data_IF_244847366048
#
_entry.id   IF_244847366048
#
_cell.length_a   1.000
_cell.length_b   1.000
_cell.length_c   1.000
_cell.angle_alpha   90.00
_cell.angle_beta   90.00
_cell.angle_gamma   90.00
#
_symmetry.space_group_name_H-M   'P 1'
#
loop_
_entity.id
_entity.type
_entity.pdbx_description
1 polymer ?
#
# COMPACT_ATOMS: atom_id res chain seq x y z
N UNK A 1 -20.24 -11.95 -13.94
CA UNK A 1 -19.16 -11.41 -14.30
C UNK A 1 -17.96 -12.02 -13.63
N UNK A 2 -17.16 -11.75 -15.06
CA UNK A 2 -15.53 -12.53 -14.65
C UNK A 2 -15.12 -12.59 -13.09
N UNK A 3 -14.40 -13.91 -12.80
CA UNK A 3 -13.65 -13.95 -11.50
C UNK A 3 -12.73 -13.00 -11.19
N UNK A 4 -11.84 -12.39 -12.24
CA UNK A 4 -10.84 -12.04 -12.37
C UNK A 4 -11.44 -10.00 -11.80
N UNK A 5 -12.39 -9.67 -12.55
CA UNK A 5 -13.08 -8.65 -12.10
C UNK A 5 -13.19 -8.68 -10.44
N UNK A 6 -13.81 -9.66 -9.92
CA UNK A 6 -14.16 -9.80 -8.58
C UNK A 6 -12.82 -9.59 -7.60
N UNK A 7 -11.70 -10.27 -8.14
CA UNK A 7 -10.32 -10.06 -7.71
C UNK A 7 -10.32 -8.78 -7.68
N UNK A 8 -10.10 -8.39 -8.58
CA UNK A 8 -9.07 -6.97 -8.59
C UNK A 8 -10.27 -5.43 -7.61
N UNK A 9 -10.97 -5.99 -7.34
CA UNK A 9 -12.33 -5.06 -6.34
C UNK A 9 -12.26 -5.94 -4.83
N UNK A 10 -11.65 -6.86 -4.78
CA UNK A 10 -10.92 -7.65 -3.55
C UNK A 10 -9.57 -6.98 -3.16
N UNK A 11 -8.94 -6.99 -4.28
CA UNK A 11 -7.63 -5.99 -3.84
C UNK A 11 -7.45 -4.71 -3.77
N UNK A 12 -8.50 -3.66 -4.31
CA UNK A 12 -8.89 -2.43 -4.69
C UNK A 12 -8.84 -2.08 -3.29
N UNK A 13 -10.11 -2.79 -2.11
CA UNK A 13 -10.47 -2.62 -1.25
C UNK A 13 -9.56 -2.86 -0.25
N UNK A 14 -8.62 -3.54 -0.45
CA UNK A 14 -7.87 -4.39 0.41
C UNK A 14 -6.58 -3.11 0.53
N UNK A 15 -6.73 -2.47 -0.50
CA UNK A 15 -5.22 -1.01 -0.72
C UNK A 15 -5.59 -0.28 -0.29
N UNK A 16 -6.85 0.09 -0.55
CA UNK A 16 -7.44 1.36 0.46
C UNK A 16 -7.56 1.18 1.86
N UNK A 17 -7.63 0.25 2.27
CA UNK A 17 -7.89 -0.27 4.15
C UNK A 17 -6.55 0.17 4.52
N UNK A 18 -5.72 -0.76 4.03
CA UNK A 18 -4.11 -0.90 4.54
C UNK A 18 -4.04 0.79 4.31
N UNK A 19 -4.06 1.46 3.24
CA UNK A 19 -3.35 2.90 3.01
C UNK A 19 -3.91 3.99 4.14
N UNK A 20 -5.29 4.01 4.36
CA UNK A 20 -5.85 4.59 4.87
C UNK A 20 -5.60 4.13 6.41
N UNK A 21 -5.37 2.50 6.89
CA UNK A 21 -4.69 2.40 8.32
C UNK A 21 -3.55 3.17 8.33
N UNK A 22 -2.72 2.80 7.37
CA UNK A 22 -1.23 3.44 7.65
C UNK A 22 -1.07 4.88 7.89
N UNK A 23 -2.20 5.36 7.01
CA UNK A 23 -1.88 7.10 7.74
C UNK A 23 -2.77 7.21 9.21
N UNK A 24 -3.95 6.14 9.35
CA UNK A 24 -3.92 6.80 11.10
C UNK A 24 -2.91 6.13 12.18
N UNK A 25 -2.18 5.07 11.51
CA UNK A 25 -1.46 4.77 12.67
C UNK A 25 0.03 5.57 12.45
N UNK A 26 0.83 5.90 11.58
CA UNK A 26 1.30 7.11 11.64
C UNK A 26 1.25 8.50 12.60
N UNK A 27 0.06 8.88 12.01
CA UNK A 27 -0.26 10.16 13.11
C UNK A 27 -0.55 9.95 14.16
N UNK A 28 -1.10 8.72 14.70
CA UNK A 28 -1.12 8.26 16.26
C UNK A 28 0.09 8.34 16.92
N UNK A 29 1.41 7.78 15.92
CA UNK A 29 2.65 7.69 16.56
C UNK A 29 3.45 8.77 16.65
N UNK A 30 3.41 9.88 15.47
CA UNK A 30 3.86 10.75 15.85
C UNK A 30 3.04 12.18 17.15
N UNK A 31 1.80 11.70 17.03
CA UNK A 31 1.05 12.15 18.38
C UNK A 31 1.63 11.60 19.79
N UNK A 32 1.72 10.22 19.43
CA UNK A 32 2.34 9.88 21.25
C UNK A 32 3.52 10.27 21.29
N UNK A 33 4.57 10.36 20.22
CA UNK A 33 5.90 10.93 19.72
C UNK A 33 6.45 12.53 20.57
N UNK A 34 5.38 13.32 19.73
CA UNK A 34 5.29 14.65 20.37
C UNK A 34 4.71 14.97 21.72
N UNK A 35 3.93 14.13 22.58
CA UNK A 35 3.70 13.77 23.60
C UNK A 35 4.86 13.88 24.38
N UNK A 36 5.66 12.31 24.35
CA UNK A 36 6.81 11.96 24.96
C UNK A 36 7.62 13.30 25.12
N UNK A 37 8.25 13.65 23.92
CA UNK A 37 9.28 14.60 23.42
C UNK A 37 8.63 16.29 24.01
N UNK A 38 7.93 16.72 23.79
CA UNK A 38 7.20 17.55 24.42
C UNK A 38 7.12 17.62 25.99
N UNK A 39 7.30 16.81 26.28
CA UNK A 39 7.10 16.42 28.10
C UNK A 39 8.11 16.32 28.36
N UNK A 40 9.49 16.43 27.37
CA UNK A 40 10.77 16.83 27.78
C UNK A 40 11.42 18.16 28.23
N UNK A 41 10.80 18.88 26.90
CA UNK A 41 11.49 19.94 27.02
C UNK A 41 10.63 20.88 27.95
N UNK A 42 9.60 20.42 27.89
CA UNK A 42 8.79 21.82 29.73
C UNK A 42 10.06 21.21 31.13
N UNK A 43 10.48 20.39 30.95
CA UNK A 43 11.24 19.93 32.44
C UNK A 43 12.98 20.50 32.07
N UNK A 44 12.93 20.83 31.56
CA UNK A 44 14.37 21.68 31.49
C UNK A 44 15.01 22.04 29.60
N UNK A 45 14.88 23.26 29.69
CA UNK A 45 15.91 24.59 28.70
C UNK A 45 15.25 23.51 27.04
N UNK A 46 15.02 24.28 26.17
CA UNK A 46 14.66 24.00 24.75
C UNK A 46 16.59 24.16 24.12
N UNK A 47 16.80 22.80 24.57
CA UNK A 47 18.05 22.55 23.45
C UNK A 47 17.58 22.60 21.91
N UNK A 48 18.91 23.13 21.34
CA UNK A 48 18.77 23.30 19.68
C UNK A 48 18.57 21.37 19.42
N UNK A 49 19.35 20.41 20.50
CA UNK A 49 19.16 18.92 20.31
C UNK A 49 18.13 18.73 20.74
N UNK A 50 16.89 18.71 21.35
CA UNK A 50 15.75 18.47 21.74
C UNK A 50 15.04 18.17 20.10
N UNK A 51 15.05 19.64 19.36
CA UNK A 51 14.37 19.78 17.99
C UNK A 51 14.93 19.13 17.06
N UNK A 52 16.31 19.07 16.83
CA UNK A 52 17.40 17.74 16.07
C UNK A 52 16.36 16.37 16.63
N UNK A 53 16.40 15.96 17.46
CA UNK A 53 15.69 14.46 17.95
C UNK A 53 14.50 14.25 17.37
N UNK A 54 13.53 15.97 17.81
CA UNK A 54 12.38 15.44 17.57
C UNK A 54 11.78 15.38 15.54
N UNK A 55 12.82 16.44 14.86
CA UNK A 55 12.94 16.13 13.65
C UNK A 55 13.69 14.65 12.95
N UNK A 56 14.28 14.54 13.58
CA UNK A 56 15.00 12.85 13.16
C UNK A 56 13.92 11.43 13.62
N UNK A 57 13.56 11.99 14.47
CA UNK A 57 12.36 10.70 14.90
C UNK A 57 11.01 10.79 13.87
N UNK A 58 10.52 12.09 13.82
CA UNK A 58 9.18 11.98 12.71
C UNK A 58 9.80 12.07 11.46
N UNK A 59 11.02 12.24 10.93
CA UNK A 59 11.29 11.60 9.18
C UNK A 59 11.66 10.03 9.43
N UNK A 60 12.48 9.55 10.92
CA UNK A 60 12.16 7.61 10.57
C UNK A 60 11.41 7.19 10.48
N UNK A 61 9.98 8.04 11.60
CA UNK A 61 8.91 7.59 11.39
C UNK A 61 8.10 7.78 9.77
N UNK A 62 7.98 8.78 8.87
CA UNK A 62 7.27 8.83 8.48
C UNK A 62 7.93 8.22 7.30
N UNK A 63 8.98 8.11 7.25
CA UNK A 63 9.74 7.21 5.95
C UNK A 63 9.29 5.68 6.41
N UNK A 64 9.38 5.48 7.73
CA UNK A 64 9.13 3.47 7.61
C UNK A 64 7.45 3.49 7.42
N UNK A 65 6.78 4.37 7.57
CA UNK A 65 5.38 4.53 7.30
C UNK A 65 5.18 4.31 5.37
N UNK A 66 6.16 5.40 4.82
CA UNK A 66 6.36 5.26 3.18
C UNK A 66 7.00 4.15 2.79
N UNK A 67 7.51 3.16 3.50
CA UNK A 67 7.96 2.15 3.57
C UNK A 67 6.72 1.18 3.05
N UNK A 68 5.99 1.07 3.84
CA UNK A 68 5.00 0.36 4.13
C UNK A 68 3.97 0.88 2.70
N UNK A 69 3.69 1.82 2.48
CA UNK A 69 2.69 2.13 1.73
C UNK A 69 3.28 1.66 0.11
N UNK A 70 4.61 2.23 -0.16
CA UNK A 70 5.27 1.50 -1.29
C UNK A 70 5.08 0.12 -1.65
N UNK A 71 5.15 -0.39 -0.30
CA UNK A 71 5.06 -2.31 -0.65
C UNK A 71 3.55 -2.65 -0.52
N UNK A 72 2.32 -1.48 -0.36
CA UNK A 72 1.26 -1.85 -0.47
C UNK A 72 0.92 -1.13 -2.06
N UNK A 73 1.40 -0.45 -2.55
CA UNK A 73 1.43 0.08 -4.09
C UNK A 73 1.89 -1.01 -4.88
N UNK A 74 3.26 -1.76 -4.63
CA UNK A 74 3.95 -2.35 -5.23
C UNK A 74 3.15 -3.92 -5.34
N UNK A 75 2.92 -4.60 -4.34
CA UNK A 75 2.11 -5.47 -4.29
C UNK A 75 0.84 -5.55 -5.13
N UNK A 76 -0.30 -4.51 -4.81
CA UNK A 76 -1.29 -4.35 -6.19
C UNK A 76 -1.27 -4.19 -7.63
N UNK A 77 0.11 -3.34 -7.60
CA UNK A 77 0.60 -3.50 -8.85
C UNK A 77 0.78 -4.58 -9.40
N UNK A 78 1.57 -5.76 -8.88
CA UNK A 78 1.92 -6.58 -9.02
C UNK A 78 0.80 -7.89 -9.01
N UNK A 79 -0.01 -7.67 -8.19
CA UNK A 79 -1.43 -8.40 -8.33
C UNK A 79 -2.39 -8.34 -9.88
N UNK A 80 -2.50 -6.97 -9.98
CA UNK A 80 -2.83 -6.24 -11.42
C UNK A 80 -2.41 -6.76 -12.49
N UNK A 81 -0.82 -7.12 -12.48
CA UNK A 81 -0.40 -7.42 -13.74
C UNK A 81 -0.37 -8.56 -14.19
N UNK A 82 -0.58 -9.74 -12.98
CA UNK A 82 -1.02 -10.92 -12.71
C UNK A 82 -2.24 -11.40 -13.28
N UNK A 83 -3.45 -10.80 -12.79
CA UNK A 83 -4.71 -10.52 -13.27
C UNK A 83 -4.54 -10.68 -14.48
N UNK A 84 -4.27 -8.89 -15.42
CA UNK A 84 -4.31 -8.98 -16.59
C UNK A 84 -3.31 -9.86 -17.89
N UNK A 85 -2.40 -10.89 -17.08
CA UNK A 85 -1.86 -11.39 -17.89
C UNK A 85 -2.72 -13.02 -17.71
N UNK A 86 -3.40 -13.32 -17.03
CA UNK A 86 -4.43 -14.70 -16.34
C UNK A 86 -5.41 -14.27 -17.86
N UNK A 87 -5.98 -13.61 -17.60
CA UNK A 87 -6.98 -12.68 -18.49
C UNK A 87 -7.24 -12.77 -20.30
N UNK A 88 -5.27 -12.04 -20.23
CA UNK A 88 -5.21 -12.17 -21.66
C UNK A 88 -5.21 -13.96 -22.65
N UNK A 89 -4.45 -14.66 -21.47
CA UNK A 89 -4.06 -15.89 -21.70
C UNK A 89 -5.37 -16.86 -22.47
N UNK A 90 -6.71 -16.61 -20.82
CA UNK A 90 -7.72 -17.32 -21.28
C UNK A 90 -8.55 -16.83 -22.60
N UNK A 91 -8.39 -15.55 -23.14
CA UNK A 91 -9.04 -15.15 -24.47
C UNK A 91 -7.92 -15.48 -25.16
N UNK A 92 -6.89 -15.44 -25.74
CA UNK A 92 -6.25 -16.15 -26.93
C UNK A 92 -6.72 -17.65 -26.50
N UNK A 93 -6.50 -18.53 -25.58
CA UNK A 93 -6.99 -20.04 -25.80
C UNK A 93 -8.23 -20.35 -25.89
N UNK A 94 -9.39 -18.60 -25.51
CA UNK A 94 -10.41 -19.41 -26.23
C UNK A 94 -10.88 -18.83 -27.76
N UNK A 95 -10.10 -17.96 -28.42
CA UNK A 95 -9.98 -17.40 -29.38
C UNK A 95 -8.84 -18.57 -30.94
N UNK A 96 -8.42 -19.24 -29.87
CA UNK A 96 -7.62 -20.44 -30.66
C UNK A 96 -8.31 -21.71 -30.51
N UNK A 97 -9.32 -22.02 -29.64
CA UNK A 97 -10.31 -22.93 -29.80
C UNK A 97 -11.60 -22.79 -30.66
N UNK A 98 -11.88 -21.74 -30.96
CA UNK A 98 -13.11 -21.01 -31.40
C UNK A 98 -12.53 -21.15 -33.37
N UNK A 99 -11.44 -20.92 -33.28
CA UNK A 99 -10.68 -20.89 -34.83
C UNK A 99 -10.45 -22.27 -35.06
N UNK A 100 -10.43 -23.27 -33.94
CA UNK A 100 -9.86 -24.56 -35.05
C UNK A 100 -10.91 -25.18 -34.36
N UNK A 101 -11.97 -25.03 -33.85
CA UNK A 101 -13.15 -25.99 -33.61
C UNK A 101 -13.92 -26.07 -34.71
N UNK A 102 -13.92 -25.08 -35.38
CA UNK A 102 -15.16 -24.17 -36.84
C UNK A 102 -14.91 -25.22 -37.82
N UNK A 103 -13.53 -26.18 -37.81
CA UNK A 103 -13.09 -26.96 -39.10
C UNK A 103 -13.64 -28.07 -38.96
N UNK A 104 -14.60 -28.82 -38.21
CA UNK A 104 -15.15 -29.80 -37.71
C UNK A 104 -16.65 -30.23 -38.48
N UNK A 105 -17.37 -28.93 -39.11
CA UNK A 105 -18.71 -29.55 -38.90
C UNK A 105 -18.57 -29.14 -41.10
#
# INVERSE_FOLDING_TARGET
MSIFRKVDFYKDMVQIGLGRGVDVVEKVHLTISDFVIGRGEVVGAISDEVRTVREQHNRHVTDSYQLVRDLNSQVGTSISELITSLESSKSVVAMVDEMYGSKSA
#
